data_IF_235183554473
#
_entry.id   IF_235183554473
#
_cell.length_a   1.000
_cell.length_b   1.000
_cell.length_c   1.000
_cell.angle_alpha   90.00
_cell.angle_beta   90.00
_cell.angle_gamma   90.00
#
_symmetry.space_group_name_H-M   'P 1'
#
loop_
_entity.id
_entity.type
_entity.pdbx_description
1 polymer ?
#
# COMPACT_ATOMS: atom_id res chain seq x y z
N UNK A 1 -0.72 8.89 -9.68
CA UNK A 1 -0.22 10.05 -8.58
C UNK A 1 -0.80 11.62 -8.80
N UNK A 2 -0.44 12.59 -7.36
CA UNK A 2 -1.59 14.15 -7.50
C UNK A 2 -0.37 14.86 -7.47
N UNK A 3 -0.77 16.10 -8.32
CA UNK A 3 -0.12 17.15 -8.33
C UNK A 3 -1.25 18.59 -8.07
N UNK A 4 -0.96 19.05 -7.24
CA UNK A 4 -1.59 20.40 -6.96
C UNK A 4 -1.06 21.29 -6.69
N UNK A 5 -1.59 22.58 -6.38
CA UNK A 5 -1.33 23.76 -5.65
C UNK A 5 -1.78 23.67 -4.17
N UNK A 6 -1.21 23.49 -3.15
CA UNK A 6 -1.51 23.51 -1.98
C UNK A 6 -2.73 24.79 -1.77
N UNK A 7 -3.16 25.98 -1.98
CA UNK A 7 -4.26 26.42 -2.00
C UNK A 7 -5.53 25.96 -2.53
N UNK A 8 -4.90 25.31 -3.64
CA UNK A 8 -6.03 24.43 -4.45
C UNK A 8 -6.65 23.73 -3.73
N UNK A 9 -5.55 22.80 -3.03
CA UNK A 9 -6.51 21.12 -2.54
C UNK A 9 -6.87 22.02 -1.55
N UNK A 10 -6.40 23.04 -0.50
CA UNK A 10 -7.20 23.46 0.98
C UNK A 10 -8.73 23.80 0.06
N UNK A 11 -8.69 24.58 -0.50
CA UNK A 11 -10.05 24.80 -0.74
C UNK A 11 -10.99 23.82 -1.19
N UNK A 12 -10.41 22.67 -2.01
CA UNK A 12 -11.06 21.61 -1.92
C UNK A 12 -11.54 21.02 -0.74
N UNK A 13 -10.68 21.00 -0.09
CA UNK A 13 -11.08 20.08 1.48
C UNK A 13 -12.16 20.85 2.06
N UNK A 14 -12.31 22.60 2.37
CA UNK A 14 -13.29 23.37 2.23
C UNK A 14 -14.65 23.35 2.00
N UNK A 15 -14.71 22.72 0.41
CA UNK A 15 -15.60 22.62 -0.02
C UNK A 15 -16.52 21.10 -0.24
N UNK A 16 -15.80 20.20 -0.25
CA UNK A 16 -15.87 18.83 -0.23
C UNK A 16 -16.41 18.36 0.87
N UNK A 17 -15.36 18.63 2.13
CA UNK A 17 -14.74 18.16 3.36
C UNK A 17 -14.74 18.81 4.42
N UNK A 18 -15.87 19.57 4.66
CA UNK A 18 -15.99 20.91 5.30
C UNK A 18 -15.19 20.43 7.37
N UNK A 19 -15.66 19.16 7.54
CA UNK A 19 -15.21 18.87 8.49
C UNK A 19 -14.05 18.60 8.64
N UNK A 20 -13.43 17.64 8.22
CA UNK A 20 -12.49 17.57 7.90
C UNK A 20 -11.18 18.30 7.39
N UNK A 21 -11.59 19.70 6.93
CA UNK A 21 -11.51 20.94 6.89
C UNK A 21 -10.59 21.49 7.98
N UNK A 22 -12.05 21.51 8.62
CA UNK A 22 -11.46 22.23 9.72
C UNK A 22 -10.83 21.28 11.24
N UNK A 23 -10.95 19.94 10.73
CA UNK A 23 -9.76 19.41 11.54
C UNK A 23 -8.27 19.82 11.27
N UNK A 24 -8.01 19.63 9.83
CA UNK A 24 -6.99 20.47 9.26
C UNK A 24 -6.51 21.90 9.81
N UNK A 25 -7.19 23.06 10.16
CA UNK A 25 -6.63 23.95 10.53
C UNK A 25 -6.78 23.97 11.61
N UNK A 26 -7.36 23.47 12.57
CA UNK A 26 -7.13 23.39 14.05
C UNK A 26 -5.76 22.52 14.20
N UNK A 27 -5.58 21.77 13.14
CA UNK A 27 -4.35 20.77 13.19
C UNK A 27 -3.20 21.66 12.97
N UNK A 28 -3.08 22.22 11.96
CA UNK A 28 -2.33 23.75 11.31
C UNK A 28 -1.74 24.72 12.51
N UNK A 29 -3.03 25.34 13.40
CA UNK A 29 -2.74 26.59 14.30
C UNK A 29 -1.89 26.26 15.58
N UNK A 30 -1.74 24.42 15.88
CA UNK A 30 -1.21 23.41 16.28
C UNK A 30 0.02 23.35 16.03
N UNK A 31 0.81 22.96 15.30
CA UNK A 31 2.11 22.94 14.50
C UNK A 31 3.08 23.66 15.24
N UNK A 32 3.88 23.33 15.64
CA UNK A 32 5.24 23.44 16.50
C UNK A 32 4.57 23.93 18.07
N UNK A 33 3.62 23.67 18.49
CA UNK A 33 3.32 23.83 19.99
C UNK A 33 3.33 22.65 20.65
N UNK A 34 2.96 22.55 22.22
CA UNK A 34 3.15 21.23 22.60
C UNK A 34 1.99 20.77 22.54
N UNK A 35 0.77 21.57 22.20
CA UNK A 35 -0.73 20.40 22.03
C UNK A 35 -0.26 20.11 21.15
N UNK A 36 -0.05 19.95 19.78
CA UNK A 36 0.13 19.14 18.90
C UNK A 36 -0.71 18.01 18.61
N UNK A 37 0.21 17.04 19.42
CA UNK A 37 -0.08 15.47 20.25
C UNK A 37 -1.70 14.95 20.40
N UNK A 38 -2.11 16.53 21.66
CA UNK A 38 -3.46 16.19 22.45
C UNK A 38 -4.30 16.70 20.76
N UNK A 39 -4.16 17.63 19.89
CA UNK A 39 -4.85 18.37 19.04
C UNK A 39 -5.21 17.49 18.04
N UNK A 40 -4.14 16.83 17.65
CA UNK A 40 -4.22 15.15 16.39
C UNK A 40 -4.90 14.48 17.29
N UNK A 41 -5.19 13.89 18.06
CA UNK A 41 -5.73 12.54 18.89
C UNK A 41 -6.77 13.12 18.69
N UNK A 42 -7.21 14.42 19.08
CA UNK A 42 -8.88 14.90 19.18
C UNK A 42 -9.28 14.91 17.81
N UNK A 43 -8.96 15.39 16.91
CA UNK A 43 -9.22 16.07 15.51
C UNK A 43 -9.26 14.46 14.17
N UNK A 44 -8.32 13.27 14.98
CA UNK A 44 -7.86 12.37 13.95
C UNK A 44 -9.16 11.42 14.21
N UNK A 45 -10.05 11.58 15.27
CA UNK A 45 -11.36 10.81 15.19
C UNK A 45 -12.61 11.18 14.53
N UNK A 46 -12.69 12.91 14.48
CA UNK A 46 -13.43 13.76 13.96
C UNK A 46 -13.49 13.42 12.94
N UNK A 47 -11.98 13.14 11.69
CA UNK A 47 -12.11 13.27 10.42
C UNK A 47 -12.84 12.05 9.06
N UNK A 48 -13.95 12.47 8.65
CA UNK A 48 -14.08 11.65 7.74
C UNK A 48 -13.13 10.34 6.89
N UNK A 49 -13.64 9.13 7.45
CA UNK A 49 -13.21 7.99 6.75
C UNK A 49 -13.05 7.61 5.68
N UNK A 50 -12.90 8.59 4.49
CA UNK A 50 -13.19 8.79 2.62
C UNK A 50 -11.52 8.93 2.35
N UNK A 51 -11.47 8.35 1.09
CA UNK A 51 -9.97 8.66 0.48
C UNK A 51 -10.05 10.09 -0.03
N UNK A 52 -9.19 10.15 -0.92
CA UNK A 52 -9.21 12.16 -1.66
C UNK A 52 -9.97 11.66 -2.97
N UNK A 53 -9.82 10.43 -3.64
CA UNK A 53 -10.23 10.42 -4.80
C UNK A 53 -11.79 10.30 -4.32
N UNK A 54 -12.46 9.68 -3.59
CA UNK A 54 -13.42 9.98 -3.35
C UNK A 54 -14.35 10.77 -2.65
N UNK A 55 -13.68 11.36 -2.19
CA UNK A 55 -13.96 13.06 -0.56
C UNK A 55 -14.14 13.92 -1.94
N UNK A 56 -13.18 14.39 -2.64
CA UNK A 56 -12.37 15.34 -3.66
C UNK A 56 -12.52 15.37 -4.70
N UNK A 57 -11.61 14.27 -5.34
CA UNK A 57 -11.55 14.35 -7.01
C UNK A 57 -12.27 13.93 -8.11
N UNK A 58 -13.47 13.09 -7.27
CA UNK A 58 -14.45 12.92 -8.32
C UNK A 58 -15.63 13.87 -8.32
N UNK A 59 -15.35 14.88 -7.21
CA UNK A 59 -16.28 16.06 -7.16
C UNK A 59 -15.55 17.47 -8.18
N UNK A 60 -14.38 17.71 -7.79
CA UNK A 60 -14.03 18.59 -7.93
C UNK A 60 -14.08 18.94 -9.58
N UNK A 61 -14.15 20.06 -10.13
CA UNK A 61 -14.75 20.34 -11.38
C UNK A 61 -13.57 20.93 -12.18
N UNK A 62 -12.26 21.25 -11.17
CA UNK A 62 -10.95 21.34 -12.08
C UNK A 62 -9.57 20.55 -12.15
N UNK A 63 -10.13 19.52 -12.26
CA UNK A 63 -9.46 18.32 -12.10
C UNK A 63 -8.78 17.87 -13.99
N UNK A 64 -7.24 17.68 -13.91
CA UNK A 64 -6.84 17.29 -15.12
C UNK A 64 -6.14 16.14 -15.41
N UNK A 65 -6.23 15.32 -16.16
CA UNK A 65 -5.19 14.01 -16.18
C UNK A 65 -4.28 13.88 -17.32
N UNK A 66 -3.31 13.86 -16.83
CA UNK A 66 -2.21 13.90 -18.10
C UNK A 66 -1.83 12.10 -18.34
N UNK A 67 -1.98 11.57 -19.08
CA UNK A 67 -1.44 10.36 -19.55
C UNK A 67 -0.05 10.36 -19.45
N UNK A 68 1.03 9.52 -18.69
CA UNK A 68 2.46 9.15 -18.57
C UNK A 68 2.83 7.57 -18.37
N UNK A 69 3.60 7.53 -19.71
CA UNK A 69 4.45 6.42 -19.82
C UNK A 69 6.13 7.32 -18.33
N UNK A 70 6.06 6.79 -17.42
CA UNK A 70 7.26 7.24 -16.49
C UNK A 70 7.77 6.31 -15.89
N UNK A 71 7.18 5.03 -16.13
CA UNK A 71 7.92 3.62 -15.51
C UNK A 71 7.66 4.00 -14.17
N UNK A 72 6.62 4.60 -13.93
CA UNK A 72 6.02 4.80 -12.27
C UNK A 72 5.03 3.12 -12.39
N UNK A 73 5.37 2.79 -11.34
CA UNK A 73 4.29 1.67 -10.45
C UNK A 73 3.60 1.68 -9.15
N UNK A 74 2.22 1.39 -9.28
CA UNK A 74 1.86 1.17 -7.66
C UNK A 74 2.16 -0.05 -7.47
N UNK A 75 2.92 0.27 -6.19
CA UNK A 75 3.40 -1.42 -5.70
C UNK A 75 2.49 -1.51 -4.27
N UNK A 76 1.17 -2.12 -4.56
CA UNK A 76 0.53 -2.31 -3.38
C UNK A 76 0.10 -3.78 -2.73
N UNK A 77 1.04 -4.72 -4.00
CA UNK A 77 0.88 -6.29 -3.64
C UNK A 77 2.14 -6.78 -3.96
N UNK A 78 2.26 -8.05 -3.18
CA UNK A 78 3.78 -9.04 -3.66
C UNK A 78 3.71 -9.36 -5.45
N UNK A 79 2.46 -9.29 -6.17
CA UNK A 79 1.70 -9.89 -7.26
C UNK A 79 2.48 -8.46 -8.15
N UNK A 80 2.32 -7.46 -7.75
CA UNK A 80 2.71 -6.23 -8.45
C UNK A 80 4.13 -6.21 -8.32
N UNK A 81 5.07 -6.27 -7.11
CA UNK A 81 6.41 -6.04 -7.01
C UNK A 81 6.78 -7.22 -8.22
N UNK A 82 6.45 -8.16 -7.82
CA UNK A 82 7.29 -9.60 -8.59
C UNK A 82 7.03 -9.50 -10.31
N UNK A 83 6.34 -8.93 -10.50
CA UNK A 83 5.99 -8.10 -12.06
C UNK A 83 6.80 -7.42 -12.59
N UNK A 84 7.67 -6.47 -11.33
CA UNK A 84 8.33 -5.17 -11.56
C UNK A 84 9.99 -6.03 -11.47
N UNK A 85 10.04 -6.63 -10.30
CA UNK A 85 11.41 -7.33 -10.41
C UNK A 85 11.93 -8.36 -10.99
N UNK A 86 11.13 -9.20 -11.29
CA UNK A 86 11.47 -10.50 -11.85
C UNK A 86 11.61 -10.53 -13.47
N UNK A 87 12.83 -10.41 -13.86
CA UNK A 87 13.52 -10.10 -15.24
C UNK A 87 14.03 -11.70 -15.79
N UNK A 88 13.53 -12.45 -14.94
CA UNK A 88 14.07 -13.85 -15.38
C UNK A 88 12.66 -14.66 -14.89
N UNK A 89 12.72 -16.32 -15.72
CA UNK A 89 11.40 -17.12 -15.41
C UNK A 89 11.93 -17.36 -13.97
N UNK A 90 12.22 -17.47 -13.09
CA UNK A 90 12.51 -17.72 -11.65
C UNK A 90 13.34 -16.69 -10.97
N UNK A 91 12.60 -15.93 -10.05
CA UNK A 91 13.50 -15.19 -9.22
C UNK A 91 13.77 -14.80 -8.16
N UNK A 92 14.38 -14.70 -6.74
CA UNK A 92 14.65 -15.04 -5.36
C UNK A 92 15.63 -13.88 -5.16
N UNK A 93 15.43 -13.31 -3.67
CA UNK A 93 16.50 -12.25 -3.50
C UNK A 93 17.85 -12.54 -3.21
N UNK A 94 18.32 -14.40 -2.72
CA UNK A 94 19.74 -14.58 -2.21
C UNK A 94 19.96 -15.85 -2.69
N UNK A 95 19.22 -16.57 -3.98
CA UNK A 95 19.38 -17.69 -4.74
C UNK A 95 18.38 -18.67 -4.58
N UNK A 96 18.25 -18.99 -6.14
CA UNK A 96 17.65 -20.54 -6.33
C UNK A 96 18.02 -21.58 -6.76
N UNK A 97 17.04 -23.01 -6.63
CA UNK A 97 17.46 -23.75 -7.29
C UNK A 97 16.35 -24.35 -8.07
N UNK A 98 15.69 -24.48 -9.13
CA UNK A 98 15.06 -24.94 -9.70
C UNK A 98 14.67 -25.72 -10.86
N UNK A 99 14.16 -26.87 -10.61
CA UNK A 99 13.57 -27.83 -11.36
C UNK A 99 12.14 -28.38 -11.80
N UNK A 100 11.98 -28.20 -12.94
CA UNK A 100 10.67 -28.51 -13.21
C UNK A 100 9.94 -27.05 -13.18
N UNK A 101 10.36 -25.77 -13.19
CA UNK A 101 9.88 -24.64 -11.69
C UNK A 101 10.22 -23.24 -13.25
N UNK A 102 9.18 -22.49 -13.16
CA UNK A 102 8.87 -21.24 -14.25
C UNK A 102 7.64 -20.56 -13.21
N UNK A 103 8.01 -18.96 -13.59
CA UNK A 103 7.60 -17.60 -13.30
C UNK A 103 7.43 -17.80 -11.84
N UNK A 104 8.67 -17.89 -10.99
CA UNK A 104 8.51 -17.92 -9.22
C UNK A 104 9.00 -16.62 -8.96
N UNK A 105 8.60 -16.00 -7.75
CA UNK A 105 9.08 -15.09 -7.29
C UNK A 105 9.36 -14.67 -6.35
N UNK A 106 10.72 -15.24 -5.41
CA UNK A 106 10.63 -15.55 -3.86
C UNK A 106 11.67 -14.31 -3.17
N UNK A 107 11.09 -13.89 -2.27
CA UNK A 107 11.43 -12.91 -1.33
C UNK A 107 11.69 -13.81 0.11
N UNK A 108 12.94 -14.60 0.46
CA UNK A 108 13.64 -14.99 1.24
C UNK A 108 15.21 -14.73 1.55
N UNK A 109 15.04 -13.86 2.33
CA UNK A 109 16.48 -13.25 2.68
C UNK A 109 17.33 -13.83 3.43
N UNK A 110 18.45 -13.91 3.11
CA UNK A 110 19.75 -15.29 3.66
C UNK A 110 19.31 -16.95 2.96
N UNK A 111 18.43 -16.67 2.45
CA UNK A 111 17.61 -18.26 2.46
C UNK A 111 18.00 -18.79 0.80
N UNK A 112 18.49 -19.86 0.39
CA UNK A 112 18.58 -20.51 -0.70
C UNK A 112 16.81 -20.71 -0.89
N UNK A 113 16.31 -20.86 -1.93
CA UNK A 113 15.06 -21.39 -2.34
C UNK A 113 15.18 -22.22 -3.14
N UNK A 114 14.60 -23.57 -2.69
CA UNK A 114 14.38 -24.53 -3.94
C UNK A 114 12.78 -24.78 -4.49
N UNK A 115 12.64 -24.68 -5.73
CA UNK A 115 11.58 -24.82 -6.25
C UNK A 115 11.44 -25.83 -7.24
N UNK A 116 10.72 -26.75 -6.71
CA UNK A 116 10.79 -28.28 -7.62
C UNK A 116 9.48 -28.60 -8.19
N UNK A 117 8.89 -28.43 -9.28
CA UNK A 117 7.62 -28.75 -10.06
C UNK A 117 6.56 -27.54 -9.90
N UNK A 118 6.56 -26.86 -9.47
CA UNK A 118 5.89 -25.39 -9.55
C UNK A 118 6.05 -24.45 -10.33
N UNK A 119 5.03 -23.47 -10.60
CA UNK A 119 5.07 -22.47 -11.88
C UNK A 119 4.16 -21.26 -10.88
N UNK A 120 4.57 -20.25 -11.11
CA UNK A 120 3.07 -18.92 -10.93
C UNK A 120 3.31 -18.65 -9.54
N UNK A 121 4.14 -18.47 -8.59
CA UNK A 121 4.24 -18.70 -7.03
C UNK A 121 4.95 -17.62 -6.83
N UNK A 122 4.30 -16.58 -5.66
CA UNK A 122 5.21 -16.00 -4.28
C UNK A 122 5.39 -16.77 -3.35
N UNK A 123 6.67 -16.55 -3.05
CA UNK A 123 7.16 -16.78 -1.89
C UNK A 123 7.39 -15.68 -0.83
N UNK A 124 7.59 -15.35 0.32
CA UNK A 124 7.82 -14.40 0.98
C UNK A 124 8.12 -15.10 2.51
N UNK A 125 9.38 -14.54 2.65
CA UNK A 125 9.37 -15.28 4.17
C UNK A 125 10.25 -14.14 4.80
N UNK A 126 9.71 -13.23 6.04
CA UNK A 126 9.64 -12.84 7.08
C UNK A 126 10.34 -13.46 8.51
N UNK A 127 10.65 -12.79 9.13
CA UNK A 127 11.22 -12.90 10.35
C UNK A 127 10.17 -13.63 11.31
N UNK A 128 8.62 -13.23 11.39
CA UNK A 128 7.33 -13.85 11.61
C UNK A 128 6.42 -14.95 10.58
N UNK A 129 6.31 -14.39 9.65
CA UNK A 129 5.38 -15.34 8.75
C UNK A 129 6.12 -15.63 7.61
N UNK A 130 5.70 -16.58 7.11
CA UNK A 130 6.09 -17.46 5.79
C UNK A 130 4.88 -17.37 4.70
N UNK A 131 4.66 -16.57 3.49
CA UNK A 131 3.45 -16.76 2.93
C UNK A 131 3.50 -17.51 1.45
N UNK A 132 3.31 -18.43 0.88
CA UNK A 132 3.23 -18.65 -0.08
C UNK A 132 1.54 -18.56 -1.06
N UNK A 133 1.69 -17.89 -1.49
CA UNK A 133 0.50 -17.61 -3.02
C UNK A 133 1.04 -17.50 -4.35
N UNK A 134 -0.07 -18.06 -4.90
CA UNK A 134 0.26 -18.03 -6.90
C UNK A 134 0.04 -16.50 -7.07
N UNK A 135 0.36 -16.19 -7.90
CA UNK A 135 0.49 -14.50 -8.64
C UNK A 135 -0.98 -14.25 -9.08
N UNK A 136 -1.98 -15.46 -9.06
CA UNK A 136 -3.38 -15.27 -9.54
C UNK A 136 -3.62 -14.69 -8.73
N UNK A 137 -3.75 -15.09 -7.14
CA UNK A 137 -4.02 -14.66 -5.83
C UNK A 137 -3.63 -13.71 -5.10
N UNK A 138 -2.79 -12.83 -5.39
CA UNK A 138 -1.75 -12.40 -4.85
C UNK A 138 -2.53 -11.28 -4.41
N UNK A 139 -3.76 -10.94 -4.32
CA UNK A 139 -4.54 -9.55 -4.28
C UNK A 139 -5.33 -10.05 -2.94
N UNK A 140 -5.37 -11.11 -2.69
CA UNK A 140 -6.24 -11.91 -1.53
C UNK A 140 -5.19 -12.50 -0.55
N UNK A 141 -4.01 -11.86 -0.32
CA UNK A 141 -2.98 -11.48 0.73
C UNK A 141 -3.88 -11.04 1.89
N UNK A 142 -4.75 -9.89 1.62
CA UNK A 142 -5.29 -8.78 2.63
C UNK A 142 -6.17 -10.47 3.20
N UNK A 143 -6.80 -10.70 2.66
CA UNK A 143 -7.88 -11.48 3.49
C UNK A 143 -7.48 -12.66 5.21
N UNK A 144 -6.13 -13.33 4.82
CA UNK A 144 -5.41 -13.50 5.21
C UNK A 144 -5.28 -12.66 6.43
N UNK A 145 -4.60 -11.31 6.34
CA UNK A 145 -4.35 -10.24 7.19
C UNK A 145 -5.84 -9.91 8.13
N UNK A 146 -6.79 -10.08 7.46
CA UNK A 146 -8.20 -9.89 7.92
C UNK A 146 -8.78 -10.61 9.14
N UNK A 147 -8.13 -11.95 8.42
CA UNK A 147 -8.18 -13.40 9.31
C UNK A 147 -7.52 -13.07 10.72
N UNK A 148 -6.36 -13.11 10.55
CA UNK A 148 -5.37 -12.90 11.62
C UNK A 148 -6.40 -11.96 12.37
N UNK A 149 -6.57 -10.85 11.99
CA UNK A 149 -7.14 -9.58 12.91
C UNK A 149 -8.34 -9.84 13.79
N UNK A 150 -9.57 -10.87 13.22
CA UNK A 150 -10.71 -11.65 13.79
C UNK A 150 -9.65 -12.90 14.48
N UNK A 151 -8.65 -13.34 14.81
CA UNK A 151 -7.99 -14.32 15.57
C UNK A 151 -7.15 -13.41 16.53
N UNK A 152 -7.13 -12.19 16.88
CA UNK A 152 -6.43 -11.26 17.08
C UNK A 152 -4.77 -11.50 17.81
N UNK A 153 -4.43 -11.95 16.53
CA UNK A 153 -3.01 -12.42 15.98
C UNK A 153 -2.17 -11.01 15.73
N UNK A 154 -2.32 -9.92 16.86
CA UNK A 154 -1.51 -8.43 16.18
C UNK A 154 0.05 -8.58 16.36
N UNK A 155 0.15 -9.89 16.58
CA UNK A 155 2.21 -10.36 16.56
C UNK A 155 2.84 -10.81 15.21
N UNK A 156 1.64 -10.79 14.16
CA UNK A 156 1.32 -11.35 12.19
C UNK A 156 1.38 -10.03 11.64
N UNK A 157 0.84 -9.06 12.50
CA UNK A 157 0.44 -7.92 11.43
C UNK A 157 1.24 -6.15 11.12
#
# INVERSE_FOLDING_TARGET
MFVWRVAEIVKAFEEHLPATAKALHALADAVGSPRYEGVLAEVWEETDKTTIDYGIIEKAKNVAVVPADIGWHDIGSWGRLASIVQRSDNWSSDGHVAISAGDNYAWAPGKIVALVGVEGLIVVDTPDALLVASKEHAEEVKEVVDHLRREEREDLL
#
